data_IF_687305278454
#
_entry.id   IF_687305278454
#
_cell.length_a   1.000
_cell.length_b   1.000
_cell.length_c   1.000
_cell.angle_alpha   90.00
_cell.angle_beta   90.00
_cell.angle_gamma   90.00
#
_symmetry.space_group_name_H-M   'P 1'
#
loop_
_entity.id
_entity.type
_entity.pdbx_description
1 polymer ?
#
# COMPACT_ATOMS: atom_id res chain seq x y z
N UNK A 1 8.15 9.76 -13.66
CA UNK A 1 7.49 11.30 -12.69
C UNK A 1 7.40 11.09 -11.67
N UNK A 2 8.27 11.61 -10.60
CA UNK A 2 8.16 12.17 -9.19
C UNK A 2 7.51 12.44 -8.61
N UNK A 3 6.89 11.86 -7.19
CA UNK A 3 5.82 12.19 -6.17
C UNK A 3 6.44 13.12 -6.16
N UNK A 4 5.99 14.37 -5.30
CA UNK A 4 6.08 15.67 -4.81
C UNK A 4 6.49 15.62 -2.97
N UNK A 5 7.24 14.11 -2.55
CA UNK A 5 7.70 14.50 -1.24
C UNK A 5 8.88 13.78 -1.26
N UNK A 6 9.43 13.80 -1.72
CA UNK A 6 11.04 12.93 -2.67
C UNK A 6 12.15 13.85 -1.22
N UNK A 7 11.70 14.99 -0.90
CA UNK A 7 12.49 15.94 -0.18
C UNK A 7 12.97 16.12 1.09
N UNK A 8 11.83 15.54 2.01
CA UNK A 8 11.85 15.98 3.43
C UNK A 8 12.04 14.88 4.30
N UNK A 9 12.07 13.68 4.09
CA UNK A 9 11.80 12.28 4.53
C UNK A 9 12.79 11.46 4.33
N UNK A 10 13.66 10.48 4.61
CA UNK A 10 14.46 9.51 4.47
C UNK A 10 13.21 7.92 4.03
N UNK A 11 13.32 7.89 3.10
CA UNK A 11 12.35 7.02 2.50
C UNK A 11 13.03 5.53 2.20
N UNK A 12 12.41 4.24 3.02
CA UNK A 12 13.10 3.22 2.37
C UNK A 12 12.50 2.18 2.12
N UNK A 13 13.24 1.14 1.35
CA UNK A 13 12.14 0.26 0.51
C UNK A 13 12.07 -0.65 1.91
N UNK A 14 10.94 -1.13 2.28
CA UNK A 14 10.37 -2.20 3.11
C UNK A 14 10.39 -3.34 2.38
N UNK A 15 9.37 -4.54 2.54
CA UNK A 15 9.07 -5.53 1.54
C UNK A 15 8.64 -5.16 -0.16
N UNK A 16 9.57 -5.80 -0.95
CA UNK A 16 8.85 -6.03 -2.24
C UNK A 16 8.83 -7.25 -2.73
N UNK A 17 8.57 -7.55 -3.22
CA UNK A 17 7.97 -9.01 -4.70
C UNK A 17 7.49 -8.68 -5.94
N UNK A 18 8.22 -9.85 -6.41
CA UNK A 18 7.52 -9.67 -8.25
C UNK A 18 7.07 -11.23 -8.54
N UNK A 19 5.62 -11.02 -9.47
CA UNK A 19 4.58 -11.88 -9.81
C UNK A 19 4.23 -11.54 -10.81
N UNK A 20 4.98 -12.69 -11.91
CA UNK A 20 4.60 -12.74 -13.40
C UNK A 20 5.14 -11.21 -13.93
N UNK A 21 4.66 -10.23 -14.06
CA UNK A 21 4.30 -8.98 -14.82
C UNK A 21 4.23 -7.89 -13.70
N UNK A 22 3.54 -8.20 -12.68
CA UNK A 22 3.30 -7.48 -11.38
C UNK A 22 4.71 -7.27 -10.61
N UNK A 23 5.10 -5.89 -10.24
CA UNK A 23 6.18 -5.84 -8.89
C UNK A 23 5.91 -5.21 -7.79
N UNK A 24 5.69 -5.25 -6.80
CA UNK A 24 5.10 -4.53 -5.88
C UNK A 24 6.35 -3.93 -4.27
N UNK A 25 5.85 -2.63 -3.78
CA UNK A 25 7.18 -2.51 -2.82
C UNK A 25 6.58 -1.33 -1.67
N UNK A 26 6.72 -2.32 -0.84
CA UNK A 26 6.36 -0.61 0.29
C UNK A 26 7.20 0.12 0.82
N UNK A 27 6.89 1.60 0.70
CA UNK A 27 7.63 2.22 0.83
C UNK A 27 7.52 2.84 2.23
N UNK A 28 8.16 3.00 3.31
CA UNK A 28 8.16 3.54 4.18
C UNK A 28 8.62 4.76 4.42
N UNK A 29 7.51 6.17 4.71
CA UNK A 29 8.06 6.93 5.35
C UNK A 29 8.66 7.04 6.77
N UNK A 30 10.56 7.03 6.99
CA UNK A 30 10.98 6.76 8.11
C UNK A 30 11.22 7.41 9.04
N UNK A 31 10.34 7.08 10.55
CA UNK A 31 10.15 7.39 12.04
C UNK A 31 9.79 6.06 12.30
N UNK A 32 10.64 4.86 12.16
CA UNK A 32 9.98 4.07 12.77
C UNK A 32 9.39 3.55 13.91
N UNK A 33 8.21 2.97 13.85
CA UNK A 33 6.93 2.14 14.56
C UNK A 33 6.15 1.62 13.72
N UNK A 34 5.44 0.76 13.83
CA UNK A 34 4.79 -0.45 13.52
C UNK A 34 3.87 0.33 13.15
N UNK A 35 3.55 1.51 13.43
CA UNK A 35 2.18 2.32 12.40
C UNK A 35 2.76 3.78 11.47
N UNK A 36 4.19 3.68 11.24
CA UNK A 36 4.75 4.10 10.41
C UNK A 36 3.67 4.30 8.81
N UNK A 37 3.07 5.32 8.13
CA UNK A 37 2.67 5.68 7.24
C UNK A 37 3.61 4.95 5.99
N UNK A 38 2.92 3.60 5.51
CA UNK A 38 3.88 2.88 3.89
C UNK A 38 2.82 3.21 3.01
N UNK A 39 3.40 3.26 2.03
CA UNK A 39 3.17 3.49 0.48
C UNK A 39 3.34 2.33 -0.43
N UNK A 40 2.14 1.38 -0.82
CA UNK A 40 2.56 0.45 -1.33
C UNK A 40 2.36 1.23 -3.30
N UNK A 41 3.94 0.83 -3.47
CA UNK A 41 3.68 0.95 -4.92
C UNK A 41 3.68 -0.39 -5.86
N UNK A 42 3.04 0.74 -7.04
CA UNK A 42 2.88 -0.75 -7.71
C UNK A 42 3.63 -0.61 -9.49
N UNK A 43 3.91 -2.26 -9.75
CA UNK A 43 4.72 -1.37 -10.64
C UNK A 43 3.94 -2.71 -12.30
N UNK A 44 3.77 -2.64 -13.71
CA UNK A 44 3.97 -3.36 -14.35
C UNK A 44 4.73 -3.62 -15.00
N UNK A 45 5.31 -4.90 -15.38
CA UNK A 45 6.51 -5.16 -16.33
C UNK A 45 8.01 -4.20 -15.53
N UNK A 46 8.08 -3.67 -14.58
CA UNK A 46 9.05 -2.94 -13.90
C UNK A 46 8.60 -1.59 -13.80
N UNK A 47 7.81 -1.09 -14.46
CA UNK A 47 7.58 0.42 -14.94
C UNK A 47 6.08 0.52 -13.83
N UNK A 48 6.67 1.69 -12.92
CA UNK A 48 5.44 2.66 -11.57
C UNK A 48 4.69 2.91 -12.69
N UNK A 49 3.45 2.54 -12.04
CA UNK A 49 2.14 2.83 -12.85
C UNK A 49 1.09 3.46 -11.53
N UNK A 50 1.46 3.19 -10.20
CA UNK A 50 1.14 3.79 -9.18
C UNK A 50 1.06 3.65 -8.05
N UNK A 51 0.01 3.93 -6.68
CA UNK A 51 0.07 3.73 -5.44
C UNK A 51 -1.25 3.05 -5.36
N UNK A 52 -1.91 2.17 -4.41
CA UNK A 52 -2.77 1.14 -3.66
C UNK A 52 -3.81 2.15 -3.44
N UNK A 53 -3.36 3.39 -2.71
CA UNK A 53 -4.44 4.64 -2.19
C UNK A 53 -3.06 5.37 -2.22
N UNK A 54 -3.94 6.83 -2.57
CA UNK A 54 -3.97 8.37 -2.72
C UNK A 54 -2.89 8.34 -1.19
N UNK A 55 -3.13 8.43 -0.15
CA UNK A 55 -2.69 8.54 0.98
C UNK A 55 -2.02 7.59 1.60
N UNK A 56 -0.79 7.47 2.09
CA UNK A 56 0.03 6.43 2.49
C UNK A 56 -1.20 5.57 3.95
N UNK A 57 -1.37 4.61 3.74
CA UNK A 57 -1.55 3.57 5.25
C UNK A 57 -0.71 2.88 6.07
N UNK A 58 -0.95 2.69 6.97
CA UNK A 58 0.27 2.32 8.18
C UNK A 58 -0.57 0.45 8.61
N UNK A 59 0.23 -0.20 8.29
CA UNK A 59 -0.31 -1.78 8.75
C UNK A 59 -0.65 -2.23 7.61
N UNK A 60 -0.08 -1.90 6.19
CA UNK A 60 -0.91 -2.38 4.35
C UNK A 60 0.45 -3.32 4.66
N UNK A 61 -0.37 -4.55 4.18
CA UNK A 61 0.16 -5.96 3.80
C UNK A 61 -0.24 -6.27 2.65
N UNK A 62 0.18 -6.77 1.58
CA UNK A 62 0.32 -7.32 0.43
C UNK A 62 0.27 -9.07 0.75
N UNK A 63 -1.58 -9.68 0.64
CA UNK A 63 -1.98 -11.08 0.68
C UNK A 63 -1.41 -12.27 -0.55
N UNK A 64 -1.94 -11.29 -1.88
CA UNK A 64 -1.82 -12.42 -2.74
C UNK A 64 -1.65 -11.66 -4.30
N UNK A 65 -0.74 -12.01 -5.06
CA UNK A 65 -0.90 -10.95 -6.41
C UNK A 65 -2.02 -12.32 -7.53
N UNK A 66 -2.37 -12.47 -8.15
CA UNK A 66 -3.18 -13.29 -9.24
C UNK A 66 -3.35 -12.81 -10.41
N UNK A 67 -2.42 -12.96 -11.71
CA UNK A 67 -2.75 -12.31 -12.62
C UNK A 67 -2.53 -11.14 -12.59
N UNK A 68 -3.27 -9.77 -12.64
CA UNK A 68 -2.90 -8.57 -12.76
C UNK A 68 -3.84 -7.34 -11.53
N UNK A 69 -4.27 -9.25 -10.65
CA UNK A 69 -4.96 -8.17 -9.28
C UNK A 69 -3.96 -8.14 -8.45
N UNK A 70 -3.93 -7.11 -7.65
CA UNK A 70 -3.02 -7.67 -6.18
C UNK A 70 -4.13 -7.47 -4.69
N UNK A 71 -4.23 -8.20 -4.47
CA UNK A 71 -4.99 -8.20 -2.85
C UNK A 71 -4.38 -7.52 -1.55
N UNK A 72 -4.73 -6.96 -1.04
CA UNK A 72 -4.07 -5.80 -0.23
C UNK A 72 -4.80 -6.08 1.03
N UNK A 73 -4.42 -6.42 2.19
CA UNK A 73 -5.06 -6.15 3.50
C UNK A 73 -4.57 -4.75 4.45
N UNK A 74 -5.47 -4.25 4.69
CA UNK A 74 -5.18 -2.61 5.11
C UNK A 74 -5.87 -3.03 6.96
N UNK A 75 -5.38 -2.63 7.55
CA UNK A 75 -5.56 -2.35 9.33
C UNK A 75 -5.63 -0.80 9.92
N UNK A 76 -6.46 -0.61 10.47
CA UNK A 76 -6.56 0.63 11.49
C UNK A 76 -7.05 0.53 12.50
N UNK A 77 -6.74 1.75 13.59
CA UNK A 77 -6.95 1.19 14.67
C UNK A 77 -8.40 2.09 15.08
N UNK A 78 -9.22 1.24 16.01
CA UNK A 78 -10.69 1.40 16.47
C UNK A 78 -10.65 2.46 17.68
N UNK A 79 -11.05 3.73 17.94
CA UNK A 79 -10.87 4.43 19.36
C UNK A 79 -9.73 4.12 19.69
N UNK A 80 -8.79 4.36 20.83
CA UNK A 80 -8.10 4.58 21.99
C UNK A 80 -7.06 3.13 21.86
N UNK A 81 -7.10 2.64 20.73
CA UNK A 81 -6.99 1.69 20.98
C UNK A 81 -5.11 1.43 21.04
N UNK A 82 -3.75 0.32 21.53
CA UNK A 82 -2.97 0.54 21.21
C UNK A 82 -2.71 0.46 19.66
N UNK A 83 -1.41 1.10 19.21
CA UNK A 83 -0.30 1.09 17.96
C UNK A 83 0.05 -0.76 17.33
N UNK A 84 0.09 -1.69 18.92
CA UNK A 84 0.19 -2.73 18.70
C UNK A 84 -0.81 -3.94 18.24
N UNK A 85 -2.20 -3.29 18.41
CA UNK A 85 -2.73 -4.40 17.87
C UNK A 85 -4.24 -3.52 17.08
N UNK A 86 -3.59 -3.09 16.17
CA UNK A 86 -5.32 -2.88 15.33
C UNK A 86 -5.96 -4.06 14.92
N UNK A 87 -7.40 -3.52 15.72
CA UNK A 87 -8.68 -4.17 15.51
C UNK A 87 -9.56 -4.01 13.92
N UNK A 88 -9.44 -2.96 13.57
CA UNK A 88 -10.34 -2.54 12.06
C UNK A 88 -9.00 -3.58 11.16
N UNK A 89 -9.61 -4.31 10.07
CA UNK A 89 -8.91 -4.97 9.30
C UNK A 89 -10.21 -4.88 7.90
N UNK A 90 -9.57 -5.03 6.55
CA UNK A 90 -10.22 -4.83 5.94
C UNK A 90 -9.15 -5.08 4.06
N UNK A 91 -9.90 -5.73 3.37
CA UNK A 91 -9.12 -6.41 1.97
C UNK A 91 -9.49 -5.37 1.01
N UNK A 92 -8.62 -5.14 0.12
CA UNK A 92 -9.20 -4.54 -1.08
C UNK A 92 -8.32 -4.86 -2.49
N UNK A 93 -9.32 -5.64 -3.62
CA UNK A 93 -8.23 -6.08 -4.41
C UNK A 93 -8.04 -4.45 -5.45
N UNK A 94 -7.17 -4.46 -6.42
CA UNK A 94 -6.47 -3.71 -7.41
C UNK A 94 -6.26 -4.63 -8.55
N UNK A 95 -6.77 -3.54 -9.61
CA UNK A 95 -6.35 -4.44 -10.82
C UNK A 95 -5.21 -3.12 -11.04
N UNK A 96 -4.26 -3.43 -11.61
CA UNK A 96 -3.17 -3.16 -12.41
C UNK A 96 -2.74 -3.04 -13.68
N UNK A 97 -2.69 -2.25 -14.40
CA UNK A 97 -2.48 -2.30 -15.79
C UNK A 97 -1.13 -1.27 -16.07
N UNK A 98 -1.00 -0.99 -17.58
CA UNK A 98 0.36 -0.51 -18.18
C UNK A 98 -0.59 1.52 -17.88
N UNK A 99 -1.60 0.98 -17.90
CA UNK A 99 -2.57 2.54 -17.58
C UNK A 99 -3.09 3.30 -16.34
N UNK A 100 -2.64 2.52 -14.92
CA UNK A 100 -2.39 2.08 -14.09
C UNK A 100 -2.61 1.58 -12.56
N UNK A 101 -3.40 1.96 -11.80
CA UNK A 101 -4.06 0.95 -10.54
C UNK A 101 -5.35 1.39 -10.33
N UNK A 102 -6.21 0.33 -10.27
CA UNK A 102 -7.71 0.62 -10.33
C UNK A 102 -8.33 -0.55 -8.60
N UNK A 103 -8.85 0.76 -8.14
CA UNK A 103 -9.20 -0.22 -7.00
C UNK A 103 -10.52 -1.16 -7.50
N UNK A 104 -10.91 -2.35 -7.00
CA UNK A 104 -11.95 -3.34 -7.46
C UNK A 104 -12.97 -3.28 -6.25
N UNK A 105 -12.19 -2.81 -4.95
CA UNK A 105 -13.49 -3.50 -4.44
C UNK A 105 -13.69 -1.53 -3.70
N UNK A 106 -14.61 -1.43 -2.59
CA UNK A 106 -14.43 -0.04 -2.11
C UNK A 106 -13.70 -0.42 -0.37
N UNK A 107 -13.16 0.88 -0.34
CA UNK A 107 -12.17 1.22 1.07
C UNK A 107 -13.19 0.41 1.85
N UNK A 108 -12.20 -0.43 2.97
CA UNK A 108 -13.18 -1.05 4.05
C UNK A 108 -13.10 -0.46 5.18
N UNK A 109 -11.85 1.55 5.45
CA UNK A 109 -11.95 1.82 6.56
C UNK A 109 -13.44 3.07 6.48
N UNK A 110 -13.48 3.62 7.19
CA UNK A 110 -14.82 4.71 7.62
C UNK A 110 -14.00 5.99 6.51
N UNK A 111 -15.23 6.66 5.86
CA UNK A 111 -14.75 8.15 5.38
C UNK A 111 -15.19 8.87 6.37
N UNK A 112 -14.00 9.67 6.90
CA UNK A 112 -14.40 10.72 7.84
C UNK A 112 -14.44 12.13 7.05
#
# INVERSE_FOLDING_TARGET
MVPPLWGVHTWSVGRSEQHGEITWALALIAQGTVSSPEHLLLFHRGVYVGTATADPRPYTRVLDVTGDVVTVEYRWLLGEEPLAAPAGVGTVRYQVSPQGVRPLDPPPWPQH
#
